data_IF_665168786716
#
_entry.id   IF_665168786716
#
_cell.length_a   1.000
_cell.length_b   1.000
_cell.length_c   1.000
_cell.angle_alpha   90.00
_cell.angle_beta   90.00
_cell.angle_gamma   90.00
#
_symmetry.space_group_name_H-M   'P 1'
#
loop_
_entity.id
_entity.type
_entity.pdbx_description
1 polymer ?
#
# COMPACT_ATOMS: atom_id res chain seq x y z
N UNK A 1 -31.49 5.72 -18.47
CA UNK A 1 -30.29 4.88 -17.85
C UNK A 1 -30.70 4.68 -16.35
N UNK A 2 -30.43 3.51 -15.63
CA UNK A 2 -30.35 3.44 -14.20
C UNK A 2 -29.01 3.35 -13.59
N UNK A 3 -28.50 4.49 -13.03
CA UNK A 3 -27.93 4.76 -12.47
C UNK A 3 -27.46 3.39 -11.49
N UNK A 4 -26.49 2.32 -11.68
CA UNK A 4 -26.12 1.37 -10.61
C UNK A 4 -25.53 1.87 -9.46
N UNK A 5 -26.34 1.61 -8.63
CA UNK A 5 -26.28 2.32 -7.07
C UNK A 5 -24.74 1.55 -6.54
N UNK A 6 -23.68 2.44 -6.05
CA UNK A 6 -22.44 1.59 -5.45
C UNK A 6 -23.58 0.79 -4.59
N UNK A 7 -22.71 -0.62 -4.55
CA UNK A 7 -22.95 -1.75 -3.37
C UNK A 7 -22.43 -0.97 -1.98
N UNK A 8 -23.42 -1.00 -1.23
CA UNK A 8 -23.39 -0.67 0.01
C UNK A 8 -22.31 -0.76 0.98
N UNK A 9 -21.30 -1.47 0.44
CA UNK A 9 -19.94 -2.20 0.82
C UNK A 9 -18.84 -0.92 0.52
N UNK A 10 -19.05 -0.64 -0.68
CA UNK A 10 -18.22 -0.09 -2.27
C UNK A 10 -18.47 1.71 -2.01
N UNK A 11 -19.50 1.67 -1.46
CA UNK A 11 -20.20 3.47 -1.05
C UNK A 11 -19.67 3.82 0.21
N UNK A 12 -19.68 2.82 1.78
CA UNK A 12 -19.39 2.38 2.46
C UNK A 12 -17.96 3.02 3.05
N UNK A 13 -17.38 2.05 2.06
CA UNK A 13 -15.41 2.03 1.85
C UNK A 13 -15.16 3.87 1.48
N UNK A 14 -15.55 4.05 0.70
CA UNK A 14 -15.57 5.30 0.04
C UNK A 14 -15.62 6.70 0.61
N UNK A 15 -16.68 6.30 1.68
CA UNK A 15 -17.21 7.39 3.08
C UNK A 15 -16.12 6.65 3.93
N UNK A 16 -15.61 6.14 3.98
CA UNK A 16 -14.65 5.69 4.85
C UNK A 16 -13.37 6.58 4.91
N UNK A 17 -12.82 6.21 3.33
CA UNK A 17 -12.25 7.11 2.75
C UNK A 17 -11.94 8.51 2.70
N UNK A 18 -12.99 9.28 2.56
CA UNK A 18 -13.60 10.35 2.52
C UNK A 18 -13.68 11.35 3.74
N UNK A 19 -13.63 10.41 5.04
CA UNK A 19 -13.72 10.65 6.61
C UNK A 19 -12.87 11.49 7.24
N UNK A 20 -11.71 10.13 6.87
CA UNK A 20 -10.15 9.87 7.28
C UNK A 20 -9.57 11.16 6.52
N UNK A 21 -9.72 11.29 5.66
CA UNK A 21 -9.59 12.70 4.55
C UNK A 21 -9.36 13.97 5.63
N UNK A 22 -11.08 14.00 5.52
CA UNK A 22 -11.15 15.16 7.10
C UNK A 22 -11.37 15.24 7.55
N UNK A 23 -10.59 14.33 8.92
CA UNK A 23 -10.42 14.27 10.16
C UNK A 23 -8.91 14.67 10.19
N UNK A 24 -8.18 14.32 9.01
CA UNK A 24 -6.76 14.67 9.29
C UNK A 24 -6.36 16.17 8.88
N UNK A 25 -7.54 16.61 8.13
CA UNK A 25 -7.13 18.67 8.00
C UNK A 25 -8.04 18.82 9.52
N UNK A 26 -8.95 18.90 9.92
CA UNK A 26 -9.19 19.45 11.57
C UNK A 26 -7.79 19.41 12.83
N UNK A 27 -7.05 18.74 12.40
CA UNK A 27 -5.83 18.39 13.38
C UNK A 27 -4.55 19.88 13.11
N UNK A 28 -4.93 20.74 12.14
CA UNK A 28 -3.85 21.45 11.93
C UNK A 28 -4.54 23.26 12.28
N UNK A 29 -4.31 23.47 13.21
CA UNK A 29 -4.88 24.52 14.03
C UNK A 29 -3.66 25.10 14.38
N UNK A 30 -3.22 26.13 13.07
CA UNK A 30 -2.77 27.50 13.65
C UNK A 30 -2.69 28.62 12.41
N UNK A 31 -2.15 29.81 12.77
CA UNK A 31 -3.21 30.77 13.48
C UNK A 31 -3.57 32.02 11.93
N UNK A 32 -4.76 32.81 11.99
CA UNK A 32 -5.17 33.39 11.14
C UNK A 32 -4.09 34.61 10.59
N UNK A 33 -4.31 35.05 9.10
CA UNK A 33 -4.12 35.85 8.34
C UNK A 33 -5.38 36.07 7.53
N UNK A 34 -6.37 37.06 7.65
CA UNK A 34 -6.73 38.10 7.16
C UNK A 34 -7.09 38.82 5.89
N UNK A 35 -7.39 38.27 4.86
CA UNK A 35 -7.68 39.25 3.66
C UNK A 35 -8.38 39.33 3.05
N UNK A 36 -9.56 40.35 3.49
CA UNK A 36 -10.50 40.55 2.30
C UNK A 36 -10.45 40.56 0.99
N UNK A 37 -11.83 40.01 0.61
CA UNK A 37 -11.76 40.27 -1.23
C UNK A 37 -13.17 40.09 -1.35
N UNK A 38 -14.13 40.93 -1.43
CA UNK A 38 -15.70 40.66 -2.05
C UNK A 38 -15.51 40.80 -3.75
N UNK A 39 -16.16 39.73 -4.22
CA UNK A 39 -16.57 39.86 -5.60
C UNK A 39 -17.82 38.56 -5.46
N UNK A 40 -18.95 39.44 -6.47
CA UNK A 40 -19.93 38.87 -6.68
C UNK A 40 -20.13 38.08 -8.30
N UNK A 41 -20.81 36.74 -8.81
CA UNK A 41 -20.97 36.35 -9.26
C UNK A 41 -22.05 35.53 -10.19
N UNK A 42 -23.02 36.51 -11.04
CA UNK A 42 -24.55 35.55 -10.88
C UNK A 42 -24.57 34.31 -11.95
N UNK A 43 -25.59 33.81 -11.79
CA UNK A 43 -26.13 32.95 -12.78
C UNK A 43 -25.72 32.65 -13.53
N UNK A 44 -25.41 31.13 -13.59
CA UNK A 44 -26.52 30.46 -15.24
C UNK A 44 -26.69 28.95 -15.11
N UNK A 45 -28.10 28.82 -15.17
CA UNK A 45 -28.06 27.31 -15.12
C UNK A 45 -28.05 27.38 -16.84
N UNK A 46 -27.53 25.81 -17.42
CA UNK A 46 -28.01 25.38 -18.75
C UNK A 46 -28.69 23.99 -18.46
N UNK A 47 -29.65 24.04 -19.85
CA UNK A 47 -30.14 22.61 -19.67
C UNK A 47 -29.50 22.19 -21.31
N UNK A 48 -29.49 20.94 -20.55
CA UNK A 48 -28.79 20.24 -21.72
C UNK A 48 -30.03 19.03 -22.12
N UNK A 49 -30.76 18.79 -23.08
CA UNK A 49 -31.30 18.08 -23.80
C UNK A 49 -30.38 17.88 -24.95
N UNK A 50 -30.25 16.31 -25.24
CA UNK A 50 -29.75 15.95 -26.36
C UNK A 50 -29.75 14.44 -26.34
N UNK A 51 -30.16 13.61 -27.26
CA UNK A 51 -30.07 12.61 -27.72
C UNK A 51 -29.92 10.96 -27.27
N UNK A 52 -31.12 10.37 -27.22
CA UNK A 52 -30.79 8.27 -27.08
C UNK A 52 -29.91 7.71 -27.85
N UNK A 53 -29.00 7.49 -26.83
CA UNK A 53 -28.03 6.38 -27.66
C UNK A 53 -28.56 4.82 -27.41
N UNK A 54 -28.23 4.27 -28.18
CA UNK A 54 -29.37 2.60 -28.26
C UNK A 54 -28.46 1.83 -27.24
N UNK A 55 -29.25 1.39 -25.79
CA UNK A 55 -28.99 0.67 -25.33
C UNK A 55 -28.74 -0.58 -25.76
N UNK A 56 -27.73 -1.38 -25.58
CA UNK A 56 -27.37 -3.08 -26.07
C UNK A 56 -28.66 -3.55 -24.88
N UNK A 57 -29.80 -4.39 -25.79
CA UNK A 57 -30.44 -5.21 -25.09
C UNK A 57 -29.47 -6.17 -24.05
N UNK A 58 -30.23 -6.17 -23.06
CA UNK A 58 -30.12 -6.60 -21.82
C UNK A 58 -30.70 -8.12 -21.27
N UNK A 59 -30.76 -8.79 -22.54
CA UNK A 59 -31.23 -10.28 -22.83
C UNK A 59 -30.16 -11.33 -23.61
N UNK A 60 -28.79 -11.35 -22.63
CA UNK A 60 -27.85 -12.41 -22.88
C UNK A 60 -27.63 -13.18 -21.68
N UNK A 61 -28.59 -13.51 -21.11
CA UNK A 61 -27.84 -14.45 -19.75
C UNK A 61 -27.98 -15.84 -20.42
N UNK A 62 -26.56 -16.11 -20.98
CA UNK A 62 -26.63 -17.70 -21.36
C UNK A 62 -25.88 -18.60 -20.45
N UNK A 63 -26.53 -19.35 -19.72
CA UNK A 63 -26.37 -20.39 -18.98
C UNK A 63 -25.06 -21.29 -19.12
N UNK A 64 -23.67 -20.88 -18.65
CA UNK A 64 -22.87 -21.71 -18.70
C UNK A 64 -22.41 -22.25 -17.60
N UNK A 65 -21.75 -23.14 -16.87
CA UNK A 65 -21.46 -23.82 -16.02
C UNK A 65 -20.95 -22.78 -14.85
N UNK A 66 -21.54 -21.87 -13.82
CA UNK A 66 -21.25 -21.35 -12.79
C UNK A 66 -20.04 -21.78 -12.52
N UNK A 67 -19.23 -21.57 -12.74
CA UNK A 67 -17.44 -21.87 -12.22
C UNK A 67 -18.26 -20.82 -10.66
N UNK A 68 -17.77 -21.76 -9.28
CA UNK A 68 -18.00 -20.78 -8.04
C UNK A 68 -16.85 -19.65 -8.26
N UNK A 69 -16.98 -18.44 -8.17
CA UNK A 69 -16.29 -17.74 -8.34
C UNK A 69 -15.82 -17.66 -6.53
N UNK A 70 -14.29 -17.46 -6.71
CA UNK A 70 -14.33 -17.70 -4.91
C UNK A 70 -14.80 -16.54 -4.80
N UNK A 71 -15.69 -16.13 -3.49
CA UNK A 71 -15.99 -15.13 -3.00
C UNK A 71 -14.92 -13.76 -2.56
N UNK A 72 -15.34 -12.35 -3.28
CA UNK A 72 -14.41 -11.60 -3.20
C UNK A 72 -13.96 -11.32 -1.81
N UNK A 73 -14.78 -11.68 -0.76
CA UNK A 73 -13.75 -11.63 0.78
C UNK A 73 -12.21 -12.60 0.67
N UNK A 74 -12.71 -13.79 -0.55
CA UNK A 74 -11.05 -14.29 -0.31
C UNK A 74 -9.76 -13.71 -0.73
N UNK A 75 -9.70 -12.59 -1.71
CA UNK A 75 -8.71 -11.57 -1.98
C UNK A 75 -8.64 -10.71 -0.89
N UNK A 76 -9.00 -10.25 0.08
CA UNK A 76 -8.42 -9.73 1.02
C UNK A 76 -8.23 -10.31 2.31
N UNK A 77 -7.93 -11.40 2.32
CA UNK A 77 -7.22 -12.23 3.04
C UNK A 77 -6.05 -12.91 2.51
N UNK A 78 -5.57 -12.44 1.15
CA UNK A 78 -4.23 -12.98 0.91
C UNK A 78 -3.31 -11.53 1.26
N UNK A 79 -3.21 -11.62 2.27
CA UNK A 79 -2.36 -10.66 3.08
C UNK A 79 -0.49 -10.35 2.08
N UNK A 80 0.23 -11.65 2.66
CA UNK A 80 1.18 -11.89 2.63
C UNK A 80 1.72 -12.92 2.08
N UNK A 81 2.38 -13.12 0.63
CA UNK A 81 3.13 -14.00 -0.19
C UNK A 81 4.03 -14.86 0.49
N UNK A 82 4.73 -13.86 1.04
CA UNK A 82 5.92 -14.02 1.82
C UNK A 82 5.80 -13.34 3.28
N UNK A 83 6.00 -14.26 4.40
CA UNK A 83 5.45 -13.75 5.79
C UNK A 83 6.62 -12.32 6.36
N UNK A 84 6.20 -11.19 6.99
CA UNK A 84 7.61 -10.23 7.36
C UNK A 84 8.44 -11.33 8.02
N UNK A 85 9.83 -10.62 7.60
CA UNK A 85 10.94 -11.46 8.23
C UNK A 85 11.64 -10.78 8.52
N UNK A 86 12.30 -10.30 10.38
CA UNK A 86 13.35 -9.36 10.44
C UNK A 86 14.70 -9.99 10.58
N UNK A 87 16.09 -9.62 10.76
CA UNK A 87 17.04 -9.19 11.03
C UNK A 87 17.48 -8.59 12.37
N UNK A 88 17.92 -8.75 13.22
CA UNK A 88 18.40 -8.02 14.35
C UNK A 88 19.70 -7.14 13.93
N UNK A 89 19.99 -6.33 14.65
CA UNK A 89 21.02 -5.46 14.25
C UNK A 89 22.39 -6.06 15.20
N UNK A 90 23.19 -5.92 14.41
CA UNK A 90 24.95 -6.35 15.06
C UNK A 90 24.96 -6.02 16.43
N UNK A 91 24.35 -4.95 16.99
CA UNK A 91 24.82 -4.57 18.47
C UNK A 91 23.79 -4.75 19.26
N UNK A 92 23.30 -5.43 20.16
CA UNK A 92 22.43 -6.27 21.22
C UNK A 92 21.64 -4.88 21.40
N UNK A 93 20.21 -4.56 21.55
CA UNK A 93 19.45 -4.06 22.02
C UNK A 93 19.02 -2.96 21.18
N UNK A 94 19.88 -2.67 20.15
CA UNK A 94 19.26 -1.53 18.92
C UNK A 94 18.26 -1.66 18.05
N UNK A 95 17.89 -2.88 18.17
CA UNK A 95 16.64 -3.15 17.19
C UNK A 95 17.32 -4.31 16.25
N UNK A 96 16.07 -3.92 14.98
CA UNK A 96 16.91 -4.67 13.90
C UNK A 96 17.14 -3.89 12.60
N UNK A 97 18.19 -4.42 12.04
CA UNK A 97 19.11 -4.01 10.86
C UNK A 97 18.41 -4.60 9.27
N UNK A 98 17.61 -4.91 9.22
CA UNK A 98 16.46 -5.91 7.87
C UNK A 98 15.27 -6.02 7.93
N UNK A 99 14.14 -5.93 6.98
CA UNK A 99 12.69 -6.42 7.05
C UNK A 99 12.38 -6.75 5.36
N UNK A 100 12.04 -7.55 5.64
CA UNK A 100 11.76 -8.04 4.20
C UNK A 100 10.74 -8.71 4.48
N UNK A 101 9.57 -8.30 3.49
CA UNK A 101 7.55 -9.42 3.05
C UNK A 101 7.83 -9.00 1.99
N UNK A 102 6.64 -9.97 1.45
CA UNK A 102 5.64 -10.01 -0.28
C UNK A 102 4.61 -9.72 0.68
N UNK A 103 3.97 -8.74 -0.20
CA UNK A 103 2.62 -8.50 0.24
C UNK A 103 1.91 -8.35 -1.09
N UNK A 104 0.31 -9.22 -0.50
CA UNK A 104 -0.82 -9.51 -1.39
C UNK A 104 -1.56 -8.45 -1.37
N UNK A 105 -2.94 -8.38 -2.03
CA UNK A 105 -3.86 -7.92 -2.05
C UNK A 105 -4.69 -7.00 -0.60
N UNK A 106 -4.43 -8.31 0.01
CA UNK A 106 -4.87 -8.32 1.77
C UNK A 106 -3.73 -7.55 2.39
N UNK A 107 -2.71 -7.03 2.08
CA UNK A 107 -0.95 -6.51 2.54
C UNK A 107 -1.23 -5.36 3.54
N UNK A 108 -2.37 -4.61 3.12
CA UNK A 108 -2.48 -3.34 3.98
C UNK A 108 -4.30 -3.99 5.14
N UNK A 109 -2.97 -3.75 6.43
CA UNK A 109 -3.91 -4.16 7.60
C UNK A 109 -3.97 -2.99 8.45
N UNK A 110 -5.24 -3.01 9.45
CA UNK A 110 -4.97 -1.58 10.22
C UNK A 110 -5.18 -2.13 11.31
N UNK A 111 -3.62 -2.48 11.67
CA UNK A 111 -2.78 -2.56 12.97
C UNK A 111 -2.32 -1.36 13.11
N UNK A 112 -3.17 -0.69 14.01
CA UNK A 112 -2.79 0.30 14.91
C UNK A 112 -1.58 0.50 16.12
N UNK A 113 -0.68 -0.27 15.74
CA UNK A 113 0.71 -0.47 16.71
C UNK A 113 1.92 0.16 16.48
N UNK A 114 1.40 1.14 18.00
CA UNK A 114 2.59 2.07 18.55
C UNK A 114 4.09 1.14 18.16
N UNK A 115 5.21 1.98 18.02
CA UNK A 115 6.55 1.20 18.34
C UNK A 115 7.08 1.37 19.59
N UNK A 116 6.73 0.11 20.35
CA UNK A 116 7.08 -0.09 21.51
C UNK A 116 8.79 0.52 21.97
N UNK A 117 8.58 1.71 22.60
CA UNK A 117 10.20 2.26 23.09
C UNK A 117 10.99 1.08 23.85
N UNK A 118 10.29 0.85 24.51
CA UNK A 118 11.05 -0.41 26.02
C UNK A 118 11.50 -1.60 24.94
N UNK A 119 10.98 -2.11 24.19
CA UNK A 119 11.88 -2.71 23.39
C UNK A 119 13.01 -2.49 22.44
N UNK A 120 13.53 -1.37 22.84
CA UNK A 120 15.21 -0.78 22.37
C UNK A 120 15.65 -0.16 23.47
N UNK A 121 16.80 -0.83 24.12
CA UNK A 121 17.23 -0.19 25.59
C UNK A 121 18.10 0.71 25.04
N UNK A 122 18.23 0.29 23.52
CA UNK A 122 19.68 0.92 23.32
C UNK A 122 19.73 2.54 23.24
N UNK A 123 18.43 2.50 22.86
CA UNK A 123 17.59 4.58 22.76
C UNK A 123 18.18 5.32 23.75
N UNK A 124 18.28 4.73 25.30
CA UNK A 124 18.16 5.61 26.25
C UNK A 124 20.44 5.75 26.27
N UNK A 125 20.79 5.06 25.78
CA UNK A 125 22.40 5.38 25.54
C UNK A 125 22.47 6.55 24.63
N UNK A 126 22.00 6.29 23.50
CA UNK A 126 21.67 7.51 22.30
C UNK A 126 21.59 9.03 23.07
N UNK A 127 20.58 8.57 23.71
CA UNK A 127 20.03 10.20 24.44
C UNK A 127 20.97 10.38 25.02
N UNK A 128 21.29 10.02 26.21
CA UNK A 128 23.17 10.00 26.65
C UNK A 128 23.88 10.53 26.01
N UNK A 129 24.09 10.28 25.05
CA UNK A 129 25.79 10.71 23.89
C UNK A 129 25.20 11.92 23.36
N UNK A 130 24.10 12.13 23.22
CA UNK A 130 23.03 12.83 22.38
C UNK A 130 22.30 13.68 22.90
N UNK A 131 22.15 14.45 23.70
CA UNK A 131 21.40 15.16 25.02
C UNK A 131 20.51 16.39 24.25
N UNK A 132 21.21 16.84 22.86
CA UNK A 132 20.22 17.68 22.04
C UNK A 132 19.54 16.86 21.24
N UNK A 133 19.59 15.83 20.67
CA UNK A 133 18.70 14.97 20.28
C UNK A 133 17.56 13.87 20.76
N UNK A 134 16.07 14.02 20.32
CA UNK A 134 14.96 13.54 20.66
C UNK A 134 15.27 11.85 19.52
N UNK A 135 15.61 10.50 20.03
CA UNK A 135 15.22 9.31 19.46
C UNK A 135 14.02 8.93 20.08
N UNK A 136 13.61 8.17 18.92
CA UNK A 136 11.84 7.02 19.65
C UNK A 136 12.22 5.80 19.00
N UNK A 137 12.02 4.75 19.12
CA UNK A 137 11.72 3.23 18.35
C UNK A 137 10.55 3.94 17.11
N UNK A 138 10.67 3.38 16.11
CA UNK A 138 10.67 3.78 14.62
C UNK A 138 10.32 2.28 14.35
N UNK A 139 9.26 2.16 13.02
CA UNK A 139 9.28 0.64 12.84
C UNK A 139 10.02 0.30 10.83
N UNK A 140 10.49 -0.94 11.31
CA UNK A 140 11.46 -1.12 10.10
C UNK A 140 10.14 -1.32 8.54
N UNK A 141 9.10 -2.60 9.15
CA UNK A 141 7.81 -2.39 8.56
C UNK A 141 6.80 -1.71 8.72
N UNK A 142 6.15 -0.80 8.22
CA UNK A 142 4.92 0.06 8.90
C UNK A 142 3.95 -0.87 9.58
N UNK A 143 3.54 -0.58 10.42
CA UNK A 143 2.09 -1.34 11.49
C UNK A 143 1.47 -1.62 10.74
N UNK A 144 1.06 -0.67 9.18
CA UNK A 144 -0.47 -0.89 8.32
C UNK A 144 -0.06 -1.90 7.19
N UNK A 145 1.38 -2.42 7.38
CA UNK A 145 1.80 -3.33 6.32
C UNK A 145 1.96 -4.69 7.44
N UNK A 146 1.85 -5.03 8.71
CA UNK A 146 1.92 -5.97 9.47
C UNK A 146 2.94 -5.77 10.12
N UNK A 147 3.66 -4.82 10.36
CA UNK A 147 5.10 -4.66 11.28
C UNK A 147 4.66 -4.64 12.49
N UNK A 148 5.21 -5.60 13.68
CA UNK A 148 5.01 -5.68 15.01
C UNK A 148 5.63 -4.10 15.57
N UNK A 149 4.76 -4.01 16.03
CA UNK A 149 5.39 -2.28 17.24
C UNK A 149 5.81 -3.02 18.62
N UNK A 150 5.53 -4.24 18.72
CA UNK A 150 6.29 -4.75 20.53
C UNK A 150 7.65 -5.53 19.68
N UNK A 151 7.54 -6.20 18.41
CA UNK A 151 8.88 -7.32 18.29
C UNK A 151 10.20 -6.36 17.86
N UNK A 152 11.17 -6.33 18.54
CA UNK A 152 12.38 -6.09 18.65
C UNK A 152 13.27 -5.70 17.50
N UNK A 153 12.54 -6.84 16.40
CA UNK A 153 13.37 -6.96 15.62
C UNK A 153 13.39 -6.29 14.60
N UNK A 154 11.70 -5.81 14.36
CA UNK A 154 11.30 -4.85 13.79
C UNK A 154 11.20 -2.99 14.18
N UNK A 155 11.94 -3.25 15.17
CA UNK A 155 12.39 -1.71 15.25
C UNK A 155 13.77 -1.50 15.35
N UNK A 156 13.66 0.24 14.78
CA UNK A 156 15.05 0.78 14.76
C UNK A 156 15.00 2.10 15.46
N UNK A 157 16.01 2.42 16.02
CA UNK A 157 16.37 3.82 16.75
C UNK A 157 16.12 4.81 15.76
N UNK A 158 15.05 5.90 15.46
CA UNK A 158 15.25 6.93 14.73
C UNK A 158 14.76 8.24 15.10
N UNK A 159 15.51 9.65 14.53
CA UNK A 159 14.93 10.46 14.78
C UNK A 159 13.04 11.06 14.42
N UNK A 160 13.30 12.32 14.74
CA UNK A 160 11.59 12.12 14.47
C UNK A 160 11.68 12.57 13.50
N UNK A 161 12.36 12.82 13.01
CA UNK A 161 12.40 13.91 11.28
C UNK A 161 13.08 12.56 10.33
N UNK A 162 13.53 11.34 10.24
CA UNK A 162 13.33 10.09 9.84
C UNK A 162 12.17 9.37 9.77
N UNK A 163 11.38 9.62 11.00
CA UNK A 163 10.11 8.65 11.52
C UNK A 163 9.47 8.96 10.61
N UNK A 164 9.02 10.60 10.31
CA UNK A 164 8.23 10.98 9.42
C UNK A 164 8.59 10.78 8.07
N UNK A 165 9.80 10.69 7.55
CA UNK A 165 10.49 11.00 6.31
C UNK A 165 10.16 9.75 5.52
N UNK A 166 9.79 8.53 6.39
CA UNK A 166 9.09 6.95 5.81
C UNK A 166 7.92 7.04 5.51
N UNK A 167 7.38 7.92 5.83
CA UNK A 167 5.55 8.26 4.93
C UNK A 167 5.44 7.96 3.10
N UNK A 168 7.17 8.94 2.96
CA UNK A 168 6.94 8.85 1.42
C UNK A 168 7.36 7.64 1.05
N UNK A 169 8.05 6.69 1.43
CA UNK A 169 7.85 5.64 0.78
C UNK A 169 6.67 4.51 1.46
N UNK A 170 6.00 4.56 2.45
CA UNK A 170 5.17 3.71 3.08
C UNK A 170 3.68 4.22 2.62
N UNK A 171 3.01 5.15 2.20
CA UNK A 171 2.14 5.67 1.87
C UNK A 171 1.16 5.43 0.21
N UNK A 172 2.68 5.55 -0.61
CA UNK A 172 2.17 5.18 -2.16
C UNK A 172 2.08 3.68 -2.16
N UNK A 173 2.82 3.07 -1.20
CA UNK A 173 2.67 1.12 -1.45
C UNK A 173 1.26 0.75 -0.54
N UNK A 174 0.83 1.56 0.66
CA UNK A 174 -0.45 1.05 0.90
C UNK A 174 -1.64 1.86 0.00
N UNK A 175 -1.47 2.60 -0.97
CA UNK A 175 -2.32 3.26 -1.70
C UNK A 175 -2.23 2.51 -2.72
N UNK A 176 -1.38 1.68 -3.39
CA UNK A 176 -1.13 0.39 -4.32
C UNK A 176 -1.87 -0.80 -3.89
N UNK A 177 -1.65 -1.12 -2.82
CA UNK A 177 -2.26 -2.50 -2.50
C UNK A 177 -3.31 -2.70 -2.41
N UNK A 178 -4.19 -1.28 -1.79
CA UNK A 178 -5.84 -0.56 -1.70
C UNK A 178 -6.10 -0.55 -2.64
N UNK A 179 -5.62 -0.07 -3.64
CA UNK A 179 -6.25 0.41 -4.99
C UNK A 179 -5.58 -0.44 -6.23
N UNK A 180 -4.38 -0.64 -7.14
CA UNK A 180 -4.37 -1.13 -7.98
C UNK A 180 -3.67 -2.65 -7.84
N UNK A 181 -3.16 -2.94 -6.63
CA UNK A 181 -2.99 -4.47 -6.82
C UNK A 181 -4.33 -5.63 -6.32
N UNK A 182 -5.02 -5.04 -5.49
CA UNK A 182 -6.75 -5.52 -5.27
C UNK A 182 -7.74 -5.05 -6.60
N UNK A 183 -7.36 -4.05 -7.23
CA UNK A 183 -8.39 -4.78 -9.09
C UNK A 183 -7.54 -5.03 -9.26
N UNK A 184 -5.94 -5.66 -9.95
CA UNK A 184 -5.70 -6.68 -10.64
C UNK A 184 -6.11 -8.03 -10.15
N UNK A 185 -6.43 -8.17 -8.87
CA UNK A 185 -6.64 -9.29 -8.19
C UNK A 185 -8.29 -9.61 -8.76
N UNK A 186 -9.22 -8.69 -8.52
CA UNK A 186 -10.54 -8.48 -8.58
C UNK A 186 -10.85 -8.79 -10.50
N UNK A 187 -10.01 -8.40 -11.43
CA UNK A 187 -9.69 -8.73 -13.10
C UNK A 187 -9.49 -9.99 -13.22
N UNK A 188 -8.19 -10.78 -12.32
CA UNK A 188 -8.11 -11.93 -12.93
C UNK A 188 -9.94 -13.11 -11.92
N UNK A 189 -10.01 -12.51 -10.70
CA UNK A 189 -10.80 -13.78 -10.64
C UNK A 189 -11.70 -13.26 -11.29
N UNK A 190 -12.69 -12.79 -11.87
CA UNK A 190 -13.59 -11.56 -12.88
C UNK A 190 -13.33 -12.49 -14.14
N UNK A 191 -11.94 -12.81 -14.51
CA UNK A 191 -11.36 -14.11 -15.55
C UNK A 191 -11.53 -15.09 -15.24
N UNK A 192 -12.05 -15.92 -14.23
CA UNK A 192 -12.62 -16.61 -13.61
C UNK A 192 -10.90 -17.74 -13.57
N UNK A 193 -9.48 -17.18 -12.95
CA UNK A 193 -8.70 -17.35 -12.24
C UNK A 193 -8.45 -18.05 -11.22
N UNK A 194 -8.04 -19.04 -10.72
CA UNK A 194 -8.01 -18.77 -9.57
C UNK A 194 -6.63 -18.68 -8.75
N UNK A 195 -7.29 -17.35 -8.43
CA UNK A 195 -6.42 -16.03 -7.38
C UNK A 195 -5.28 -16.55 -6.32
N UNK A 196 -5.99 -17.71 -5.91
CA UNK A 196 -5.17 -17.98 -4.24
C UNK A 196 -3.53 -18.35 -4.67
N UNK A 197 -3.38 -18.62 -6.44
CA UNK A 197 -2.09 -19.48 -6.18
C UNK A 197 -0.93 -18.20 -7.46
N UNK A 198 -1.62 -17.25 -7.83
CA UNK A 198 -1.09 -16.28 -8.92
C UNK A 198 0.17 -15.84 -8.12
N UNK A 199 0.41 -15.20 -6.82
CA UNK A 199 1.97 -14.98 -5.69
C UNK A 199 2.31 -13.21 -6.48
N UNK A 200 1.00 -12.41 -7.27
CA UNK A 200 1.29 -11.66 -8.02
C UNK A 200 1.32 -10.32 -6.65
N UNK A 201 2.19 -9.81 -6.32
CA UNK A 201 2.42 -8.51 -5.43
C UNK A 201 3.48 -7.79 -5.34
N UNK A 202 3.57 -7.21 -3.83
CA UNK A 202 4.68 -6.33 -3.73
C UNK A 202 6.28 -6.72 -2.86
N UNK A 203 7.13 -6.77 -2.94
CA UNK A 203 7.86 -7.18 -2.07
C UNK A 203 8.79 -5.83 -1.99
N UNK A 204 9.16 -6.02 -0.28
CA UNK A 204 9.32 -4.67 -0.11
C UNK A 204 10.95 -5.41 0.90
N UNK A 205 11.82 -4.54 1.21
CA UNK A 205 12.84 -4.59 1.36
C UNK A 205 13.41 -2.98 2.25
N UNK A 206 13.57 -3.48 3.78
CA UNK A 206 13.89 -1.82 4.63
C UNK A 206 14.96 -2.35 5.01
N UNK A 207 15.84 -1.73 4.53
CA UNK A 207 17.54 -1.83 5.61
C UNK A 207 17.96 -0.97 6.22
N UNK A 208 18.66 -0.56 7.15
CA UNK A 208 19.33 0.22 8.26
C UNK A 208 20.96 0.35 7.44
N UNK A 209 20.96 1.38 7.31
CA UNK A 209 22.23 2.01 6.79
C UNK A 209 23.66 1.27 7.94
N UNK A 210 24.83 0.72 7.61
CA UNK A 210 26.07 0.08 8.04
C UNK A 210 26.92 1.22 8.63
N UNK A 211 26.20 2.49 8.59
CA UNK A 211 27.03 3.53 8.98
C UNK A 211 25.91 3.78 10.21
N UNK A 212 26.61 4.76 11.34
CA UNK A 212 26.50 5.18 12.45
C UNK A 212 26.55 6.51 12.96
N UNK A 213 25.81 6.50 14.08
CA UNK A 213 26.30 8.21 14.27
C UNK A 213 27.50 8.19 14.84
N UNK A 214 28.15 7.39 15.83
CA UNK A 214 29.25 6.93 16.01
C UNK A 214 29.96 5.71 15.51
N UNK A 215 31.33 5.69 15.27
CA UNK A 215 31.99 4.43 15.15
C UNK A 215 32.65 3.86 16.13
N UNK A 216 32.49 4.10 17.37
CA UNK A 216 32.88 3.79 18.32
C UNK A 216 31.35 2.94 19.41
N UNK A 217 31.61 1.65 19.15
CA UNK A 217 30.94 0.59 20.00
C UNK A 217 30.30 0.88 21.36
N UNK A 218 31.55 1.68 22.39
CA UNK A 218 31.11 2.20 24.01
C UNK A 218 30.21 2.62 23.45
N UNK A 219 30.11 3.74 22.93
CA UNK A 219 28.89 5.25 22.47
C UNK A 219 27.87 4.92 22.18
N UNK A 220 26.59 4.86 22.64
CA UNK A 220 25.34 5.33 22.47
C UNK A 220 24.67 5.40 21.03
N UNK A 221 26.05 6.20 20.15
CA UNK A 221 25.78 6.87 18.47
C UNK A 221 25.90 5.34 17.63
N UNK A 222 26.54 4.31 18.30
CA UNK A 222 26.79 3.13 17.50
C UNK A 222 25.64 2.06 17.75
N UNK A 223 24.63 2.92 18.41
CA UNK A 223 23.14 1.86 18.02
C UNK A 223 22.26 2.87 17.06
N UNK A 224 22.82 3.91 16.80
CA UNK A 224 21.66 5.06 15.96
C UNK A 224 22.04 4.90 14.43
N UNK A 225 21.52 3.89 13.45
CA UNK A 225 21.70 4.16 12.00
C UNK A 225 21.90 5.50 11.83
N UNK A 226 22.83 5.95 10.64
CA UNK A 226 22.90 7.51 9.96
C UNK A 226 21.43 7.54 9.15
N UNK A 227 21.07 6.27 8.61
CA UNK A 227 19.85 6.35 7.74
C UNK A 227 19.37 5.05 7.46
N UNK A 228 18.12 5.29 5.99
CA UNK A 228 18.20 3.61 6.21
C UNK A 228 17.49 3.60 4.39
N UNK A 229 17.59 2.44 4.11
CA UNK A 229 16.95 2.47 2.38
C UNK A 229 15.48 1.22 2.75
N UNK A 230 14.39 1.95 1.79
CA UNK A 230 13.44 1.23 1.60
C UNK A 230 13.42 0.97 0.01
N UNK A 231 13.27 -0.09 -0.24
CA UNK A 231 12.93 -0.62 -1.51
C UNK A 231 11.67 -1.77 -1.84
N UNK A 232 10.82 -1.30 -3.03
CA UNK A 232 10.05 -1.80 -3.17
C UNK A 232 9.92 -2.42 -5.03
N UNK A 233 9.59 -4.08 -4.89
CA UNK A 233 9.97 -4.47 -6.75
C UNK A 233 8.39 -5.19 -6.34
N UNK A 234 7.49 -4.73 -7.83
CA UNK A 234 6.96 -6.14 -8.50
C UNK A 234 7.58 -7.56 -8.53
N UNK A 235 6.27 -8.09 -8.09
CA UNK A 235 7.06 -9.59 -8.01
C UNK A 235 5.84 -10.58 -8.31
N UNK A 236 6.00 -11.69 -9.09
CA UNK A 236 4.67 -12.59 -9.74
C UNK A 236 3.47 -12.23 -10.76
N UNK A 237 4.27 -11.44 -11.92
CA UNK A 237 3.62 -10.56 -12.53
C UNK A 237 2.98 -11.65 -13.51
N UNK A 238 1.83 -11.57 -13.93
CA UNK A 238 1.11 -12.82 -14.37
C UNK A 238 1.86 -12.74 -15.79
N UNK A 239 2.17 -13.73 -16.64
CA UNK A 239 2.45 -13.73 -18.12
C UNK A 239 0.99 -13.32 -19.05
N UNK A 240 1.12 -12.64 -19.87
CA UNK A 240 0.16 -12.69 -21.09
C UNK A 240 -0.49 -13.87 -21.39
N UNK A 241 0.76 -14.83 -22.02
CA UNK A 241 0.66 -16.19 -22.65
C UNK A 241 -0.39 -17.05 -21.90
N UNK A 242 0.41 -17.13 -20.34
CA UNK A 242 -0.27 -17.95 -19.64
C UNK A 242 -2.05 -17.45 -19.04
N UNK A 243 -2.43 -16.21 -18.92
CA UNK A 243 -3.53 -15.58 -18.75
C UNK A 243 -4.49 -16.27 -20.12
N UNK A 244 -3.92 -16.30 -21.58
CA UNK A 244 -4.82 -16.42 -22.45
C UNK A 244 -4.89 -18.03 -22.48
N UNK A 245 -3.99 -18.33 -22.13
CA UNK A 245 -3.58 -20.35 -22.30
C UNK A 245 -5.34 -20.58 -21.48
N UNK A 246 -4.91 -20.16 -20.00
CA UNK A 246 -5.92 -20.42 -18.96
C UNK A 246 -7.13 -19.89 -19.50
N UNK A 247 -7.56 -18.67 -19.98
CA UNK A 247 -9.01 -18.21 -20.35
C UNK A 247 -9.03 -18.69 -21.52
N UNK A 248 -9.00 -19.43 -22.36
CA UNK A 248 -9.47 -20.45 -23.53
C UNK A 248 -9.76 -21.48 -23.02
N UNK A 249 -8.95 -22.76 -22.42
CA UNK A 249 -8.96 -23.61 -21.46
C UNK A 249 -10.21 -23.93 -20.94
N UNK A 250 -10.78 -22.59 -19.88
CA UNK A 250 -11.57 -22.16 -19.38
C UNK A 250 -12.81 -22.21 -20.00
N UNK A 251 -12.85 -21.87 -20.70
CA UNK A 251 -14.56 -20.59 -21.83
C UNK A 251 -14.52 -21.19 -23.32
N UNK A 252 -13.28 -21.93 -23.96
CA UNK A 252 -13.21 -22.01 -25.34
C UNK A 252 -12.81 -21.07 -26.14
N UNK A 253 -12.26 -21.02 -27.53
CA UNK A 253 -12.15 -19.88 -28.38
C UNK A 253 -12.69 -18.84 -28.84
N UNK A 254 -14.07 -18.76 -28.18
CA UNK A 254 -15.28 -17.86 -29.22
C UNK A 254 -15.19 -16.86 -28.20
N UNK A 255 -15.07 -16.65 -26.69
CA UNK A 255 -15.39 -15.95 -26.02
C UNK A 255 -14.76 -14.75 -25.83
N UNK A 256 -13.55 -14.54 -26.98
CA UNK A 256 -12.31 -13.47 -27.00
C UNK A 256 -12.28 -11.83 -26.87
N UNK A 257 -13.73 -11.89 -27.86
CA UNK A 257 -14.06 -10.26 -27.42
C UNK A 257 -14.19 -9.21 -26.19
N UNK A 258 -15.01 -10.44 -24.79
CA UNK A 258 -14.87 -10.33 -23.72
C UNK A 258 -13.60 -10.63 -22.96
N UNK A 259 -12.90 -11.24 -23.27
CA UNK A 259 -11.64 -11.74 -22.70
C UNK A 259 -10.66 -10.31 -23.01
N UNK A 260 -10.56 -9.79 -24.38
CA UNK A 260 -9.67 -8.90 -25.07
C UNK A 260 -9.65 -7.48 -23.87
N UNK A 261 -10.98 -7.13 -23.62
CA UNK A 261 -11.45 -6.01 -22.10
C UNK A 261 -10.76 -5.82 -21.72
N UNK A 262 -11.18 -7.43 -20.43
CA UNK A 262 -10.64 -8.17 -19.50
C UNK A 262 -9.24 -8.28 -19.30
N UNK A 263 -8.53 -8.00 -20.28
CA UNK A 263 -6.95 -8.54 -20.42
C UNK A 263 -6.28 -6.63 -20.44
N UNK A 264 -6.89 -6.25 -21.41
CA UNK A 264 -6.42 -4.69 -21.64
C UNK A 264 -6.85 -3.77 -20.20
N UNK A 265 -7.83 -4.59 -19.26
CA UNK A 265 -7.64 -3.19 -17.83
C UNK A 265 -6.68 -3.91 -17.45
N UNK A 266 -6.32 -5.63 -17.13
CA UNK A 266 -5.19 -6.12 -15.97
C UNK A 266 -4.55 -5.23 -16.54
N UNK A 267 -3.71 -5.42 -17.64
CA UNK A 267 -2.77 -5.08 -18.14
C UNK A 267 -2.37 -3.58 -17.93
N UNK A 268 -3.21 -2.71 -17.49
CA UNK A 268 -3.37 -1.33 -17.48
C UNK A 268 -2.72 -1.45 -15.94
N UNK A 269 -3.92 -2.30 -15.01
CA UNK A 269 -3.51 -2.40 -13.81
C UNK A 269 -2.17 -2.81 -13.05
N UNK A 270 -1.39 -3.81 -14.06
CA UNK A 270 -0.15 -3.99 -13.89
C UNK A 270 1.28 -3.28 -14.32
N UNK A 271 0.93 -2.16 -15.27
CA UNK A 271 1.65 -0.64 -15.80
C UNK A 271 1.38 0.14 -14.40
N UNK A 272 0.24 0.26 -14.17
CA UNK A 272 -0.19 1.71 -12.52
C UNK A 272 0.97 0.90 -11.64
N UNK A 273 0.93 -0.25 -10.95
CA UNK A 273 1.26 -0.74 -10.22
C UNK A 273 2.98 -0.69 -9.97
N UNK A 274 3.58 -1.07 -11.61
CA UNK A 274 4.91 -1.09 -11.71
C UNK A 274 5.47 0.64 -11.69
N UNK A 275 4.16 1.69 -12.25
CA UNK A 275 5.20 2.94 -12.08
C UNK A 275 4.28 3.61 -10.40
N UNK A 276 3.54 3.00 -9.68
CA UNK A 276 3.91 3.23 -8.37
C UNK A 276 4.63 2.92 -7.39
N UNK A 277 4.76 1.56 -7.47
CA UNK A 277 5.85 0.78 -7.03
C UNK A 277 7.63 1.99 -7.52
N UNK A 278 8.02 2.32 -8.55
CA UNK A 278 8.78 3.18 -8.64
C UNK A 278 8.70 3.70 -8.03
N UNK A 279 7.82 4.81 -8.04
CA UNK A 279 7.31 6.32 -7.32
C UNK A 279 7.88 5.89 -5.75
N UNK A 280 7.40 5.33 -5.06
CA UNK A 280 7.61 5.00 -4.00
C UNK A 280 9.14 4.73 -3.69
N UNK A 281 10.01 4.23 -4.43
CA UNK A 281 11.04 4.13 -4.41
C UNK A 281 11.69 5.79 -4.32
N UNK A 282 11.40 6.26 -5.29
CA UNK A 282 11.90 7.97 -5.14
C UNK A 282 11.93 7.96 -3.62
N UNK A 283 11.22 7.69 -2.93
CA UNK A 283 10.96 8.16 -1.37
C UNK A 283 11.53 6.99 0.04
N UNK A 284 11.99 6.11 -0.59
CA UNK A 284 12.90 5.29 -0.37
C UNK A 284 14.42 5.40 0.58
N UNK A 285 14.85 6.37 0.35
CA UNK A 285 16.27 7.03 1.33
C UNK A 285 16.26 8.06 1.99
N UNK A 286 16.51 7.65 3.78
CA UNK A 286 16.03 8.27 4.59
C UNK A 286 17.06 8.55 5.59
N UNK A 287 17.43 9.56 5.63
CA UNK A 287 19.15 10.29 6.27
C UNK A 287 18.32 10.49 7.92
N UNK A 288 19.16 10.75 8.70
CA UNK A 288 18.89 10.33 10.30
C UNK A 288 19.81 11.82 10.57
#
# INVERSE_FOLDING_TARGET
MKRTRPTSLEAEFLRAVKRQRAEDDENYSSPSQSVDSDDSGDSQSQSYDSESEDAPDPTLIVAGPRIQIAAVGGIANIRYLVDPAYTPAARPGAGGAQSTVVLGPGGYVSMNSDADRTAIPAILAAETDHPGHTFKAGHLLNAELGGSGSDPDNLIILTTAANNAQRAFDDPIKASIQTTLTHAYTAMNNMGLDVTTIGYGISLTITANASYWSNNPAHGGYAVPDGFTCTAAVVGEPVPAHLEAALTGLYGPTRVANHANLKATLNRHIANLQNEVAAANLGGTIVQ
#
